data_IF_632262820593
#
_entry.id   IF_632262820593
#
_cell.length_a   1.000
_cell.length_b   1.000
_cell.length_c   1.000
_cell.angle_alpha   90.00
_cell.angle_beta   90.00
_cell.angle_gamma   90.00
#
_symmetry.space_group_name_H-M   'P 1'
#
loop_
_entity.id
_entity.type
_entity.pdbx_description
1 polymer ?
#
# COMPACT_ATOMS: atom_id res chain seq x y z
N UNK A 1 5.38 20.96 -7.47
CA UNK A 1 4.19 20.18 -8.25
C UNK A 1 5.04 18.60 -7.77
N UNK A 2 3.99 17.97 -7.72
CA UNK A 2 4.25 16.51 -7.61
C UNK A 2 4.82 15.69 -8.62
N UNK A 3 5.95 15.25 -8.42
CA UNK A 3 7.03 14.13 -9.28
C UNK A 3 6.96 12.70 -9.30
N UNK A 4 5.82 12.05 -8.79
CA UNK A 4 5.31 11.38 -8.12
C UNK A 4 4.77 10.02 -9.27
N UNK A 5 5.40 9.22 -9.73
CA UNK A 5 4.38 8.38 -10.95
C UNK A 5 3.34 7.40 -10.50
N UNK A 6 3.00 7.48 -9.59
CA UNK A 6 2.00 6.64 -9.00
C UNK A 6 1.69 6.80 -7.54
N UNK A 7 0.60 6.86 -7.14
CA UNK A 7 -0.34 7.40 -6.01
C UNK A 7 -0.87 6.11 -5.04
N UNK A 8 -0.62 5.78 -3.65
CA UNK A 8 -1.03 4.82 -3.20
C UNK A 8 -2.06 5.39 -2.24
N UNK A 9 -2.62 4.37 -1.53
CA UNK A 9 -3.60 4.59 -0.38
C UNK A 9 -3.82 3.86 0.61
N UNK A 10 -3.46 3.88 1.98
CA UNK A 10 -3.59 2.71 3.01
C UNK A 10 -4.61 3.28 3.88
N UNK A 11 -6.24 2.82 3.73
CA UNK A 11 -7.27 3.03 4.47
C UNK A 11 -6.91 2.04 5.72
N UNK A 12 -6.78 2.67 6.99
CA UNK A 12 -6.66 1.46 8.20
C UNK A 12 -7.73 1.85 9.19
N UNK A 13 -8.27 0.99 9.88
CA UNK A 13 -8.47 1.45 11.19
C UNK A 13 -7.54 1.70 12.78
N UNK A 14 -7.85 3.05 12.76
CA UNK A 14 -7.09 3.87 13.59
C UNK A 14 -7.29 3.09 15.24
N UNK A 15 -8.56 3.10 15.77
CA UNK A 15 -8.84 2.25 17.47
C UNK A 15 -8.41 0.93 17.51
N UNK A 16 -8.18 0.07 15.84
CA UNK A 16 -7.90 -0.89 16.04
C UNK A 16 -6.48 -1.68 16.25
N UNK A 17 -5.22 -0.65 16.46
CA UNK A 17 -4.26 -0.52 16.31
C UNK A 17 -3.46 -0.97 15.05
N UNK A 18 -3.84 -0.52 13.77
CA UNK A 18 -3.09 -0.55 12.95
C UNK A 18 -2.63 0.60 12.18
N UNK A 19 -2.21 1.75 13.32
CA UNK A 19 -1.51 2.50 12.67
C UNK A 19 0.22 1.87 12.49
N UNK A 20 0.43 1.21 13.18
CA UNK A 20 1.79 0.23 13.05
C UNK A 20 2.03 -0.27 11.98
N UNK A 21 1.16 -1.53 11.55
CA UNK A 21 1.23 -1.73 10.72
C UNK A 21 0.81 -0.99 9.57
N UNK A 22 -0.10 -0.16 9.25
CA UNK A 22 0.14 1.01 8.10
C UNK A 22 1.68 1.73 7.81
N UNK A 23 2.02 2.36 8.93
CA UNK A 23 3.42 2.67 9.11
C UNK A 23 4.69 1.38 8.17
N UNK A 24 4.58 0.73 8.98
CA UNK A 24 5.61 -0.89 8.17
C UNK A 24 4.98 -0.46 6.42
N UNK A 25 4.16 -0.89 6.30
CA UNK A 25 3.57 -1.17 4.99
C UNK A 25 4.20 0.14 4.05
N UNK A 26 3.72 1.13 4.32
CA UNK A 26 4.53 2.69 3.97
C UNK A 26 6.08 2.06 3.53
N UNK A 27 6.52 2.02 4.72
CA UNK A 27 8.28 1.56 4.51
C UNK A 27 8.00 0.42 3.10
N UNK A 28 8.08 -0.93 3.48
CA UNK A 28 7.57 -1.35 2.59
C UNK A 28 7.35 -0.93 1.01
N UNK A 29 6.57 -0.08 0.76
CA UNK A 29 5.93 0.70 -0.53
C UNK A 29 6.87 1.43 -1.08
N UNK A 30 7.67 2.17 -0.27
CA UNK A 30 8.79 2.94 -0.76
C UNK A 30 9.80 2.28 -0.87
N UNK A 31 10.47 1.20 0.18
CA UNK A 31 11.57 0.63 -0.62
C UNK A 31 11.12 0.00 -1.91
N UNK A 32 9.89 -0.34 -2.38
CA UNK A 32 9.64 -0.60 -4.01
C UNK A 32 10.14 0.48 -4.87
N UNK A 33 9.71 1.52 -4.50
CA UNK A 33 9.33 2.14 -5.48
C UNK A 33 9.87 3.94 -5.12
N UNK A 34 10.69 4.26 -4.34
CA UNK A 34 11.38 5.63 -3.70
C UNK A 34 10.25 6.74 -4.50
N UNK A 35 11.13 7.61 -4.44
CA UNK A 35 10.50 8.53 -4.69
C UNK A 35 9.80 8.93 -5.77
N UNK A 36 9.35 7.69 -6.00
CA UNK A 36 8.52 7.52 -7.92
C UNK A 36 6.50 7.42 -7.59
N UNK A 37 6.90 6.74 -5.71
CA UNK A 37 5.14 6.91 -5.35
C UNK A 37 4.95 7.80 -4.20
N UNK A 38 3.85 8.29 -4.38
CA UNK A 38 2.90 9.39 -2.94
C UNK A 38 2.30 8.26 -2.83
N UNK A 39 1.84 8.16 -0.91
CA UNK A 39 1.57 7.40 0.08
C UNK A 39 0.51 8.04 0.99
N UNK A 40 -0.88 7.96 0.69
CA UNK A 40 -1.88 8.82 1.61
C UNK A 40 -1.98 7.61 2.62
N UNK A 41 -2.16 8.02 4.08
CA UNK A 41 -2.37 7.24 5.06
C UNK A 41 -4.05 7.66 5.81
N UNK A 42 -4.92 6.96 5.00
CA UNK A 42 -7.31 7.29 5.36
C UNK A 42 -6.92 6.15 6.50
N UNK A 43 -7.70 7.17 7.36
CA UNK A 43 -8.86 6.79 8.91
C UNK A 43 -10.17 6.22 7.75
N UNK A 44 -9.95 4.77 8.34
CA UNK A 44 -10.98 4.33 7.86
C UNK A 44 -12.08 3.64 8.87
N UNK A 45 -12.91 2.31 8.32
CA UNK A 45 -14.22 2.25 9.21
C UNK A 45 -13.56 1.00 10.30
N UNK A 46 -14.20 0.28 11.57
CA UNK A 46 -13.74 -0.31 12.43
C UNK A 46 -13.51 -1.95 11.13
N UNK A 47 -12.58 -1.94 11.52
CA UNK A 47 -11.08 -3.40 11.44
C UNK A 47 -11.11 -3.20 9.55
N UNK A 48 -10.78 -2.03 9.37
CA UNK A 48 -10.27 -1.95 7.94
C UNK A 48 -9.19 -2.02 7.70
N UNK A 49 -8.52 -2.89 6.92
CA UNK A 49 -7.15 -2.52 6.30
C UNK A 49 -7.26 -3.07 4.83
N UNK A 50 -6.82 -1.72 3.88
CA UNK A 50 -6.96 -1.97 2.69
C UNK A 50 -5.83 -1.26 1.73
N UNK A 51 -5.04 -1.27 1.01
CA UNK A 51 -4.52 -1.13 0.19
C UNK A 51 -4.24 -0.87 -1.21
N UNK A 52 -4.68 0.22 -1.85
CA UNK A 52 -4.52 0.86 -3.00
C UNK A 52 -3.52 0.74 -3.71
N UNK A 53 -2.77 1.21 -5.12
CA UNK A 53 -1.94 1.57 -5.99
C UNK A 53 -2.43 2.26 -7.21
N UNK A 54 -2.62 3.50 -7.96
CA UNK A 54 -3.19 3.98 -8.67
C UNK A 54 -4.67 3.09 -8.69
N UNK A 55 -5.65 2.58 -8.14
CA UNK A 55 -6.42 2.55 -8.38
C UNK A 55 -7.14 1.17 -8.60
N UNK A 56 -6.30 0.38 -8.13
CA UNK A 56 -5.43 -1.15 -7.87
C UNK A 56 -5.69 -1.61 -6.44
N UNK A 57 -6.25 -2.35 -6.37
CA UNK A 57 -6.74 -2.70 -5.21
C UNK A 57 -5.51 -3.84 -4.65
N UNK A 58 -4.55 -3.97 -4.16
CA UNK A 58 -3.77 -4.73 -3.98
C UNK A 58 -3.97 -5.75 -2.43
N UNK A 59 -4.71 -4.89 -1.58
CA UNK A 59 -4.50 -5.94 -0.29
C UNK A 59 -5.94 -5.10 0.40
N UNK A 60 -6.91 -6.08 0.35
CA UNK A 60 -8.04 -5.57 1.13
C UNK A 60 -8.29 -6.55 2.62
N UNK A 61 -8.64 -6.62 3.64
CA UNK A 61 -8.40 -7.46 5.05
C UNK A 61 -9.74 -7.93 4.94
N UNK A 62 -11.29 -7.46 4.30
CA UNK A 62 -12.18 -7.79 4.23
C UNK A 62 -12.43 -8.74 3.15
N UNK A 63 -11.74 -9.08 2.05
CA UNK A 63 -11.73 -9.95 1.49
C UNK A 63 -10.72 -11.40 1.84
N UNK A 64 -9.01 -11.11 2.24
CA UNK A 64 -8.64 -11.76 2.38
C UNK A 64 -8.77 -12.40 4.22
N UNK A 65 -9.47 -12.11 5.06
CA UNK A 65 -10.28 -12.20 6.69
C UNK A 65 -8.92 -11.53 7.27
N UNK A 66 -7.30 -11.55 6.79
CA UNK A 66 -6.32 -11.56 7.49
C UNK A 66 -5.69 -10.25 7.33
N UNK A 67 -4.98 -9.76 8.07
CA UNK A 67 -4.19 -8.92 7.90
C UNK A 67 -2.78 -8.87 7.65
N UNK A 68 -1.99 -8.66 6.42
CA UNK A 68 -0.63 -8.67 5.60
C UNK A 68 -0.02 -9.32 6.87
N UNK A 69 0.86 -10.18 6.57
CA UNK A 69 1.83 -10.95 7.17
C UNK A 69 3.13 -10.60 6.18
N UNK A 70 4.67 -11.02 6.76
CA UNK A 70 5.62 -10.54 5.67
C UNK A 70 5.69 -11.45 4.55
N UNK A 71 4.80 -12.69 4.26
CA UNK A 71 4.79 -13.39 3.17
C UNK A 71 4.39 -12.20 2.23
N UNK A 72 2.96 -11.52 2.81
CA UNK A 72 2.30 -10.84 1.89
C UNK A 72 2.57 -9.40 1.56
N UNK A 73 3.31 -8.80 2.67
CA UNK A 73 4.23 -7.55 2.32
C UNK A 73 5.05 -7.78 1.23
N UNK A 74 5.40 -8.44 1.16
CA UNK A 74 6.89 -9.37 -0.12
C UNK A 74 6.03 -8.97 -1.46
N UNK A 75 4.74 -9.75 -1.34
CA UNK A 75 4.15 -10.13 -2.83
C UNK A 75 3.51 -8.38 -3.18
N UNK A 76 2.88 -8.13 -2.01
CA UNK A 76 2.77 -6.64 -2.17
C UNK A 76 3.81 -5.40 -3.00
N UNK A 77 4.92 -5.56 -2.21
CA UNK A 77 6.30 -4.75 -2.67
C UNK A 77 6.76 -5.24 -3.88
N UNK A 78 6.32 -6.68 -4.48
CA UNK A 78 6.88 -6.94 -5.69
C UNK A 78 5.83 -6.66 -6.70
N UNK A 79 4.25 -6.22 -6.22
CA UNK A 79 3.36 -6.37 -7.36
C UNK A 79 3.45 -4.34 -7.56
N UNK A 80 4.39 -3.66 -6.90
CA UNK A 80 4.34 -2.15 -6.85
C UNK A 80 5.51 -2.12 -7.86
N UNK A 81 7.07 -2.88 -7.31
CA UNK A 81 7.97 -2.84 -8.45
C UNK A 81 8.00 -3.08 -9.68
N UNK A 82 7.17 -4.14 -10.08
CA UNK A 82 6.48 -4.85 -11.26
C UNK A 82 5.58 -3.60 -12.21
N UNK A 83 4.75 -2.72 -11.45
CA UNK A 83 3.58 -1.49 -11.71
C UNK A 83 4.84 -0.64 -12.25
N UNK A 84 5.36 0.09 -11.39
CA UNK A 84 6.70 1.02 -11.87
C UNK A 84 7.11 0.54 -12.73
N UNK A 85 8.01 -0.62 -13.23
CA UNK A 85 8.66 -0.87 -14.09
C UNK A 85 7.97 -0.96 -15.48
N UNK A 86 6.78 -1.02 -15.41
CA UNK A 86 5.50 -1.35 -16.63
C UNK A 86 5.38 0.48 -16.90
N UNK A 87 5.16 1.24 -16.16
CA UNK A 87 5.00 2.44 -16.75
C UNK A 87 6.45 3.48 -16.94
N UNK A 88 7.59 2.98 -16.45
CA UNK A 88 8.77 3.02 -16.93
C UNK A 88 9.33 2.68 -18.42
N UNK A 89 8.19 1.37 -19.55
CA UNK A 89 8.14 1.39 -20.86
C UNK A 89 7.78 2.03 -21.75
N UNK A 90 6.68 3.12 -21.11
CA UNK A 90 5.45 3.89 -21.97
C UNK A 90 6.08 5.19 -21.88
#
# INVERSE_FOLDING_TARGET
MADWKMEAEIEYCVPCGYANLAAWMTSELFQAAGTALAISLKPGAAGAFKITVDDEVLWDKKVQGKSPDIMEAKDIKAKVAKKLESLAKV
#
